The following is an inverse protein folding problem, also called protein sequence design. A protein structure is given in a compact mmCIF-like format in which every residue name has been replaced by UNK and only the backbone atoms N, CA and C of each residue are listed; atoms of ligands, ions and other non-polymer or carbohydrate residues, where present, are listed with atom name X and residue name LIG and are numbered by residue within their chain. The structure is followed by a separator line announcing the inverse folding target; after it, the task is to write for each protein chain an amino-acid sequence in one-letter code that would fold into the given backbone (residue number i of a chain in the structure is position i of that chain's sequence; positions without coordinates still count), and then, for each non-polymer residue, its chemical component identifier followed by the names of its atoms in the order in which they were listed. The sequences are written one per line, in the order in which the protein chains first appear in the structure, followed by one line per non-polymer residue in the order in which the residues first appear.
data_IF_989679525609
#
_entry.id   IF_989679525609
#
_cell.length_a   1.000
_cell.length_b   1.000
_cell.length_c   1.000
_cell.angle_alpha   90.00
_cell.angle_beta   90.00
_cell.angle_gamma   90.00
#
_symmetry.space_group_name_H-M   'P 1'
#
loop_
_entity.id
_entity.type
_entity.pdbx_description
1 polymer ?
#
# COMPACT_ATOMS: atom_id res chain seq x y z
N UNK A 1 -14.36 -8.09 5.98
CA UNK A 1 -13.13 -7.55 6.07
C UNK A 1 -12.08 -8.52 6.07
N UNK A 2 -11.41 -8.11 4.81
CA UNK A 2 -10.59 -8.54 4.02
C UNK A 2 -9.35 -9.08 5.03
N UNK A 3 -8.96 -10.18 4.82
CA UNK A 3 -8.22 -11.23 5.49
C UNK A 3 -6.92 -10.75 5.81
N UNK A 4 -6.55 -10.02 7.16
CA UNK A 4 -5.22 -10.09 7.76
C UNK A 4 -4.51 -11.45 8.04
N UNK A 5 -4.83 -12.46 7.13
CA UNK A 5 -4.10 -13.76 7.21
C UNK A 5 -3.36 -13.93 6.33
N UNK A 6 -3.10 -12.84 5.42
CA UNK A 6 -1.46 -13.04 4.77
C UNK A 6 0.12 -13.36 4.84
N UNK A 7 0.28 -12.34 6.23
CA UNK A 7 1.61 -12.20 6.18
C UNK A 7 1.79 -13.67 6.69
N UNK A 8 2.89 -14.17 5.85
CA UNK A 8 3.51 -15.57 6.70
C UNK A 8 4.79 -14.90 7.56
N UNK A 9 4.37 -16.04 8.62
CA UNK A 9 5.54 -15.92 9.69
C UNK A 9 6.79 -15.67 8.54
N UNK A 10 7.99 -14.87 9.05
CA UNK A 10 9.16 -14.97 8.57
C UNK A 10 9.18 -14.68 7.18
N UNK A 11 8.14 -13.37 6.63
CA UNK A 11 8.12 -12.54 5.54
C UNK A 11 8.99 -11.50 5.65
N UNK A 12 9.96 -10.99 4.47
CA UNK A 12 10.79 -10.26 4.98
C UNK A 12 9.72 -9.00 3.28
N UNK A 13 9.88 -7.74 3.49
CA UNK A 13 9.68 -6.94 2.68
C UNK A 13 9.99 -6.87 1.10
N UNK A 14 9.60 -7.06 0.35
CA UNK A 14 10.14 -7.55 -0.76
C UNK A 14 10.95 -5.94 -1.40
N UNK A 15 11.25 -4.68 -0.91
CA UNK A 15 11.91 -3.98 -1.18
C UNK A 15 12.97 -3.57 -0.25
N UNK A 16 13.14 -3.65 1.08
CA UNK A 16 14.39 -3.32 2.19
C UNK A 16 14.50 -4.36 2.78
N UNK A 17 13.88 -5.56 3.13
CA UNK A 17 13.99 -6.75 3.73
C UNK A 17 13.63 -6.65 5.00
N UNK A 18 13.29 -5.24 5.38
CA UNK A 18 12.63 -5.47 6.87
C UNK A 18 11.89 -5.79 7.05
N UNK A 19 11.11 -6.42 8.72
CA UNK A 19 10.04 -7.01 9.31
C UNK A 19 8.43 -6.37 8.14
N UNK A 20 7.70 -7.31 7.31
CA UNK A 20 6.81 -6.97 6.98
C UNK A 20 5.68 -6.79 7.93
N UNK A 21 4.56 -5.94 7.24
CA UNK A 21 3.68 -5.02 8.20
C UNK A 21 2.49 -5.45 7.30
N UNK A 22 2.42 -5.31 5.86
CA UNK A 22 1.36 -6.00 4.85
C UNK A 22 1.39 -5.98 3.39
N UNK A 23 0.31 -6.38 2.86
CA UNK A 23 0.56 -6.57 1.27
C UNK A 23 0.83 -4.82 0.55
N UNK A 24 0.77 -4.56 -0.58
CA UNK A 24 0.69 -3.71 -1.38
C UNK A 24 -0.57 -4.13 -1.93
N UNK A 25 -1.69 -3.05 -2.05
CA UNK A 25 -2.55 -3.33 -2.87
C UNK A 25 -2.68 -3.44 -4.02
N UNK A 26 -1.84 -3.09 -4.43
CA UNK A 26 -1.63 -2.69 -6.22
C UNK A 26 -0.97 -4.20 -6.85
N UNK A 27 -0.34 -4.51 -5.90
CA UNK A 27 0.95 -5.49 -6.73
C UNK A 27 1.08 -6.66 -6.28
N UNK A 28 0.36 -7.10 -4.73
CA UNK A 28 0.51 -7.52 -3.51
C UNK A 28 1.97 -8.01 -3.42
N UNK A 29 2.84 -7.12 -3.62
CA UNK A 29 3.95 -7.22 -2.83
C UNK A 29 4.01 -7.17 -1.09
N UNK A 30 4.80 -7.78 -0.23
CA UNK A 30 4.95 -7.71 1.03
C UNK A 30 6.03 -6.57 1.31
N UNK A 31 5.12 -5.44 2.19
CA UNK A 31 5.91 -4.50 2.63
C UNK A 31 5.90 -3.78 4.00
N UNK A 32 7.58 -3.13 4.49
CA UNK A 32 7.64 -2.58 5.68
C UNK A 32 6.78 -1.92 5.57
N UNK A 33 6.42 -1.22 7.20
CA UNK A 33 5.88 0.04 7.72
C UNK A 33 6.52 1.25 6.97
N UNK A 34 7.70 1.01 6.96
CA UNK A 34 8.57 2.24 6.02
C UNK A 34 8.40 1.98 4.87
N UNK A 35 8.21 1.04 4.26
CA UNK A 35 7.83 0.99 2.49
C UNK A 35 6.26 1.29 2.00
N UNK A 36 5.63 0.95 3.19
CA UNK A 36 3.88 1.45 3.00
C UNK A 36 3.98 2.76 3.08
N UNK A 37 2.68 2.82 1.92
CA UNK A 37 2.08 4.40 1.59
C UNK A 37 0.86 4.18 2.11
N UNK A 38 0.16 4.85 2.92
CA UNK A 38 -1.18 4.59 3.39
C UNK A 38 -1.82 5.53 2.39
N UNK A 39 -3.19 5.43 2.25
CA UNK A 39 -4.05 6.11 1.22
C UNK A 39 -5.49 5.60 2.10
N UNK A 40 -6.42 6.91 2.05
CA UNK A 40 -8.07 6.66 1.78
C UNK A 40 -8.62 6.46 0.76
N UNK A 41 -8.71 5.88 0.51
CA UNK A 41 -9.58 5.54 -0.96
C UNK A 41 -11.23 5.59 -0.60
N UNK A 42 -12.11 6.93 -1.26
CA UNK A 42 -13.34 6.73 -0.93
C UNK A 42 -14.13 5.85 -2.10
N UNK A 43 -15.42 5.63 -1.63
CA UNK A 43 -16.53 4.82 -2.04
C UNK A 43 -17.75 5.19 -2.05
N UNK A 44 -18.47 5.51 -3.45
CA UNK A 44 -19.47 6.53 -3.55
C UNK A 44 -20.60 6.76 -2.46
N UNK A 45 -20.46 5.84 -1.70
CA UNK A 45 -21.91 5.91 -0.48
C UNK A 45 -21.04 6.64 0.65
N UNK A 46 -19.72 7.50 0.39
CA UNK A 46 -19.29 7.89 1.72
C UNK A 46 -18.68 7.21 2.53
N UNK A 47 -18.59 5.96 1.98
CA UNK A 47 -17.58 4.98 2.60
C UNK A 47 -15.88 4.63 2.21
N UNK A 48 -15.45 4.74 3.15
CA UNK A 48 -14.02 5.17 3.05
C UNK A 48 -12.96 3.82 3.63
N UNK A 49 -12.22 3.72 2.60
CA UNK A 49 -11.09 2.03 2.62
C UNK A 49 -9.91 2.72 3.31
N UNK A 50 -9.26 2.17 4.16
CA UNK A 50 -7.87 2.29 4.36
C UNK A 50 -6.78 1.15 3.10
N UNK A 51 -6.22 2.06 2.40
CA UNK A 51 -5.44 1.03 1.56
C UNK A 51 -3.80 1.71 1.92
N UNK A 52 -3.31 0.54 1.76
CA UNK A 52 -2.01 0.05 1.55
C UNK A 52 -0.94 0.27 0.08
N UNK A 53 0.29 0.63 -0.06
CA UNK A 53 0.77 0.86 -1.76
C UNK A 53 1.89 0.43 -1.21
N UNK A 54 2.99 0.34 -2.00
CA UNK A 54 4.07 -0.11 -2.16
C UNK A 54 4.76 1.58 -2.89
N UNK A 55 6.15 1.75 -2.86
CA UNK A 55 6.33 3.31 -3.27
C UNK A 55 6.30 3.11 -4.44
N UNK A 56 6.08 2.08 -5.49
CA UNK A 56 6.04 2.04 -7.12
C UNK A 56 4.09 2.45 -6.94
N UNK A 57 3.04 1.67 -6.95
CA UNK A 57 2.06 1.75 -7.01
C UNK A 57 1.29 2.92 -6.41
N UNK A 58 2.06 3.78 -5.52
CA UNK A 58 1.15 4.70 -4.78
C UNK A 58 1.22 5.90 -5.58
N UNK A 59 2.16 6.06 -7.08
CA UNK A 59 2.49 6.98 -7.83
C UNK A 59 1.72 6.19 -9.08
N UNK A 60 1.00 5.25 -9.21
CA UNK A 60 0.63 4.66 -10.38
C UNK A 60 -0.62 5.11 -10.68
N UNK A 61 -1.30 6.21 -11.55
CA UNK A 61 -2.63 6.72 -11.58
C UNK A 61 -3.60 5.02 -12.56
N UNK A 62 -3.31 4.18 -12.92
CA UNK A 62 -3.72 2.94 -13.46
C UNK A 62 -4.04 2.35 -11.73
N UNK A 63 -3.50 2.41 -10.66
CA UNK A 63 -3.75 1.70 -9.65
C UNK A 63 -4.05 2.26 -8.46
N UNK A 64 -3.56 3.65 -8.45
CA UNK A 64 -4.09 4.23 -7.20
C UNK A 64 -4.56 5.58 -7.50
N UNK A 65 -6.33 5.49 -6.96
CA UNK A 65 -7.21 6.85 -7.89
C UNK A 65 -6.74 8.00 -7.37
N UNK A 66 -5.57 8.21 -6.36
CA UNK A 66 -5.19 9.42 -5.43
C UNK A 66 -3.59 9.57 -5.96
N UNK A 67 -3.09 8.93 -6.87
CA UNK A 67 -1.98 8.86 -7.40
C UNK A 67 -1.73 10.37 -7.91
N UNK A 68 -2.55 11.11 -8.55
CA UNK A 68 -2.61 12.18 -9.40
C UNK A 68 -2.58 13.24 -8.37
N UNK A 69 -3.07 12.98 -6.89
CA UNK A 69 -3.01 14.08 -5.93
C UNK A 69 -1.76 14.21 -4.83
N UNK A 70 -0.85 13.30 -5.04
CA UNK A 70 0.53 12.93 -4.13
C UNK A 70 1.47 13.79 -5.14
N UNK A 71 1.68 14.79 -3.82
CA UNK A 71 3.16 15.23 -4.25
C UNK A 71 4.30 14.48 -4.45
N UNK A 72 5.38 14.38 -5.39
CA UNK A 72 6.45 13.88 -5.47
C UNK A 72 7.27 13.80 -4.22
N UNK A 73 7.59 12.83 -3.79
CA UNK A 73 8.77 12.75 -2.92
C UNK A 73 10.22 13.26 -3.33
N UNK A 74 10.07 15.04 -2.89
CA UNK A 74 10.74 15.50 -2.82
C UNK A 74 12.33 15.52 -2.09
N UNK A 75 13.37 14.95 -2.54
CA UNK A 75 14.59 14.73 -1.39
C UNK A 75 14.89 16.36 -0.84
#
# INVERSE_FOLDING_TARGET
MTDMENVKPGSSCDICRGQVFTTCLGCGKAVCQACARFELIGSGCGSVWPAYYCPDCVLDPDINPNAMLREPDVC
#
